data_IF_602680186897
#
_entry.id   IF_602680186897
#
_cell.length_a   1.000
_cell.length_b   1.000
_cell.length_c   1.000
_cell.angle_alpha   90.00
_cell.angle_beta   90.00
_cell.angle_gamma   90.00
#
_symmetry.space_group_name_H-M   'P 1'
#
loop_
_entity.id
_entity.type
_entity.pdbx_description
1 polymer ?
#
# COMPACT_ATOMS: atom_id res chain seq x y z
N UNK A 1 -62.42 38.21 -28.53
CA UNK A 1 -61.99 36.80 -29.81
C UNK A 1 -60.46 37.11 -29.53
N UNK A 2 -59.58 36.11 -29.29
CA UNK A 2 -58.49 35.49 -29.35
C UNK A 2 -58.69 34.07 -29.01
N UNK A 3 -58.26 33.23 -29.99
CA UNK A 3 -58.30 31.86 -29.74
C UNK A 3 -57.14 31.09 -29.03
N UNK A 4 -57.24 30.20 -28.22
CA UNK A 4 -56.53 29.27 -27.32
C UNK A 4 -55.96 28.49 -28.66
N UNK A 5 -54.40 28.13 -28.55
CA UNK A 5 -53.79 27.17 -29.54
C UNK A 5 -53.30 26.13 -28.80
N UNK A 6 -53.71 25.16 -28.01
CA UNK A 6 -53.47 23.70 -27.63
C UNK A 6 -52.39 22.80 -28.72
N UNK A 7 -51.27 23.00 -28.08
CA UNK A 7 -50.08 22.36 -28.29
C UNK A 7 -49.87 20.67 -28.09
N UNK A 8 -50.39 20.03 -28.47
CA UNK A 8 -50.41 18.23 -28.08
C UNK A 8 -48.55 18.16 -28.07
N UNK A 9 -47.63 17.76 -27.62
CA UNK A 9 -46.25 17.02 -27.74
C UNK A 9 -46.29 16.20 -27.38
N UNK A 10 -46.27 14.58 -27.90
CA UNK A 10 -45.93 14.12 -28.02
C UNK A 10 -44.68 13.30 -27.98
N UNK A 11 -44.61 12.79 -26.49
CA UNK A 11 -43.15 12.25 -25.74
C UNK A 11 -43.30 11.13 -26.17
N UNK A 12 -41.57 10.65 -26.86
CA UNK A 12 -41.62 9.08 -27.50
C UNK A 12 -40.35 9.09 -26.38
N UNK A 13 -40.61 7.76 -25.47
CA UNK A 13 -39.38 7.43 -24.30
C UNK A 13 -38.29 7.19 -25.09
N UNK A 14 -37.15 7.29 -25.25
CA UNK A 14 -35.96 7.21 -25.62
C UNK A 14 -35.21 5.93 -24.32
N UNK A 15 -35.35 4.69 -25.13
CA UNK A 15 -35.06 3.75 -24.05
C UNK A 15 -33.76 3.86 -23.94
N UNK A 16 -33.25 4.40 -22.82
CA UNK A 16 -31.59 3.90 -22.51
C UNK A 16 -31.43 2.56 -22.12
N UNK A 17 -31.05 2.23 -23.32
CA UNK A 17 -30.33 0.77 -22.98
C UNK A 17 -28.81 0.25 -21.74
N UNK A 18 -29.39 0.45 -20.83
CA UNK A 18 -28.24 -0.34 -19.64
C UNK A 18 -27.61 -0.87 -19.98
N UNK A 19 -26.15 -1.30 -20.63
CA UNK A 19 -25.67 -2.53 -21.03
C UNK A 19 -24.67 -2.47 -19.51
N UNK A 20 -24.92 -4.35 -19.04
CA UNK A 20 -24.71 -4.48 -17.98
C UNK A 20 -23.05 -3.86 -17.81
N UNK A 21 -22.37 -3.42 -16.43
CA UNK A 21 -21.63 -3.00 -15.97
C UNK A 21 -20.77 -3.91 -15.75
N UNK A 22 -20.02 -4.69 -16.48
CA UNK A 22 -19.20 -5.80 -16.29
C UNK A 22 -18.27 -5.79 -14.91
N UNK A 23 -19.10 -6.50 -14.14
CA UNK A 23 -18.07 -6.44 -12.89
C UNK A 23 -16.70 -7.16 -13.23
N UNK A 24 -15.75 -6.20 -12.71
CA UNK A 24 -14.46 -6.98 -12.85
C UNK A 24 -14.21 -8.39 -12.51
N UNK A 25 -14.03 -9.47 -13.02
CA UNK A 25 -14.35 -10.57 -12.47
C UNK A 25 -13.22 -11.04 -11.10
N UNK A 26 -13.38 -11.36 -10.04
CA UNK A 26 -12.79 -11.73 -8.76
C UNK A 26 -11.95 -12.92 -9.60
N UNK A 27 -10.67 -12.69 -9.58
CA UNK A 27 -9.45 -13.56 -10.01
C UNK A 27 -8.53 -13.68 -9.00
N UNK A 28 -7.68 -14.74 -8.86
CA UNK A 28 -6.50 -15.14 -8.16
C UNK A 28 -5.29 -14.02 -9.07
N UNK A 29 -4.60 -12.94 -7.81
CA UNK A 29 -3.49 -12.32 -8.14
C UNK A 29 -2.43 -12.88 -9.15
N UNK A 30 -2.22 -12.30 -10.25
CA UNK A 30 -1.42 -12.97 -11.75
C UNK A 30 -0.23 -11.94 -11.58
N UNK A 31 0.87 -12.90 -10.47
CA UNK A 31 2.31 -12.46 -10.21
C UNK A 31 3.20 -12.27 -11.57
N UNK A 32 3.61 -11.26 -12.27
CA UNK A 32 4.49 -11.34 -13.35
C UNK A 32 5.40 -12.28 -13.22
N UNK A 33 5.82 -12.62 -14.86
CA UNK A 33 7.12 -13.76 -14.72
C UNK A 33 8.31 -12.67 -14.35
N UNK A 34 8.87 -13.83 -13.55
CA UNK A 34 9.77 -13.25 -12.98
C UNK A 34 10.47 -12.06 -11.52
N UNK A 35 9.30 -11.71 -11.36
CA UNK A 35 9.04 -10.99 -10.08
C UNK A 35 8.41 -11.41 -8.93
N UNK A 36 9.10 -11.39 -7.89
CA UNK A 36 8.83 -12.18 -7.07
C UNK A 36 7.48 -11.41 -5.82
N UNK A 37 6.42 -11.80 -5.74
CA UNK A 37 5.56 -10.75 -4.91
C UNK A 37 5.39 -11.08 -3.42
N UNK A 38 5.47 -10.66 -2.22
CA UNK A 38 4.52 -11.06 -1.22
C UNK A 38 3.52 -9.98 -0.74
N UNK A 39 2.24 -10.40 -0.42
CA UNK A 39 1.11 -9.34 -1.00
C UNK A 39 -0.05 -9.90 1.02
N UNK A 40 -0.89 -8.86 1.16
CA UNK A 40 -1.48 -9.24 2.81
C UNK A 40 -2.45 -8.01 2.24
N UNK A 41 -3.95 -9.13 2.47
CA UNK A 41 -5.38 -7.65 2.46
C UNK A 41 -5.80 -7.95 3.37
N UNK A 42 -6.00 -7.20 4.77
CA UNK A 42 -6.01 -7.67 5.93
C UNK A 42 -7.95 -6.41 6.09
N UNK A 43 -9.06 -7.25 6.61
CA UNK A 43 -10.27 -6.92 6.49
C UNK A 43 -10.31 -6.28 7.70
N UNK A 44 -10.11 -5.08 8.20
CA UNK A 44 -10.55 -4.65 9.61
C UNK A 44 -12.08 -4.86 10.21
N UNK A 45 -13.15 -4.93 9.42
CA UNK A 45 -14.15 -5.11 9.51
C UNK A 45 -14.61 -6.55 10.16
N UNK A 46 -13.95 -7.67 9.77
CA UNK A 46 -14.11 -9.01 10.15
C UNK A 46 -13.18 -8.97 10.96
N UNK A 47 -11.75 -9.10 10.78
CA UNK A 47 -10.41 -8.96 11.60
C UNK A 47 -9.61 -10.02 11.06
N UNK A 48 -9.99 -10.47 9.46
CA UNK A 48 -9.69 -11.15 9.09
C UNK A 48 -8.70 -10.77 7.28
N UNK A 49 -7.21 -11.74 7.33
CA UNK A 49 -6.52 -11.78 5.86
C UNK A 49 -7.57 -12.18 5.27
N UNK A 50 -8.21 -11.62 3.83
CA UNK A 50 -9.31 -11.73 3.15
C UNK A 50 -8.11 -12.24 1.68
N UNK A 51 -6.99 -12.28 1.56
CA UNK A 51 -5.74 -12.23 0.72
C UNK A 51 -4.88 -12.69 0.78
N UNK A 52 -3.55 -13.01 0.73
CA UNK A 52 -3.00 -12.85 1.01
C UNK A 52 -1.49 -14.12 0.53
N UNK A 53 -0.21 -13.46 -0.03
CA UNK A 53 0.59 -15.03 -0.87
C UNK A 53 1.83 -14.52 -0.36
N UNK A 54 2.99 -15.72 0.25
CA UNK A 54 4.29 -15.20 0.76
C UNK A 54 3.99 -14.07 2.38
N UNK A 55 3.14 -14.18 2.99
CA UNK A 55 3.00 -12.92 3.74
C UNK A 55 4.41 -13.01 5.10
N UNK A 56 5.12 -14.23 4.77
CA UNK A 56 6.19 -13.94 5.59
C UNK A 56 7.61 -13.49 5.34
N UNK A 57 7.55 -14.03 3.81
CA UNK A 57 8.68 -13.76 3.25
C UNK A 57 9.03 -12.70 3.07
N UNK A 58 10.56 -12.09 3.55
CA UNK A 58 11.50 -11.05 3.79
C UNK A 58 11.62 -9.89 2.78
N UNK A 59 11.59 -8.86 2.27
CA UNK A 59 11.74 -7.57 1.78
C UNK A 59 12.58 -6.46 2.29
N UNK A 60 13.52 -6.41 1.40
CA UNK A 60 13.86 -5.36 1.17
C UNK A 60 13.03 -4.01 1.45
N UNK A 61 13.08 -3.01 2.54
CA UNK A 61 11.62 -1.78 3.27
C UNK A 61 11.75 -1.05 1.79
N UNK A 62 13.12 -0.63 1.93
CA UNK A 62 13.05 0.58 0.96
C UNK A 62 12.34 1.56 2.01
N UNK A 63 11.62 2.43 1.12
CA UNK A 63 11.21 3.78 2.20
C UNK A 63 10.02 3.29 2.93
N UNK A 64 9.56 2.28 3.02
CA UNK A 64 8.17 2.07 3.66
C UNK A 64 9.24 1.35 5.33
N UNK A 65 9.77 1.73 5.36
CA UNK A 65 10.70 1.77 6.88
C UNK A 65 10.26 3.33 7.57
N UNK A 66 10.22 4.13 6.66
CA UNK A 66 9.92 5.21 7.44
C UNK A 66 8.64 5.57 7.75
N UNK A 67 8.06 4.22 8.07
CA UNK A 67 6.55 4.52 9.14
C UNK A 67 6.98 3.79 10.26
N UNK A 68 8.36 3.36 10.06
CA UNK A 68 8.70 2.62 11.41
C UNK A 68 9.49 3.39 12.38
N UNK A 69 10.25 4.28 11.53
CA UNK A 69 11.19 5.33 12.31
C UNK A 69 10.50 6.66 12.52
N UNK A 70 9.32 6.81 12.21
CA UNK A 70 8.29 7.75 12.37
C UNK A 70 7.58 7.63 13.61
N UNK A 71 7.46 6.20 13.77
CA UNK A 71 6.30 5.48 15.33
C UNK A 71 7.39 5.49 16.33
N UNK A 72 8.46 5.04 16.09
CA UNK A 72 9.63 5.46 17.24
C UNK A 72 10.07 6.57 17.79
N UNK A 73 10.19 7.44 16.97
CA UNK A 73 10.33 8.91 17.24
C UNK A 73 9.13 9.85 18.24
N UNK A 74 7.96 9.03 17.09
CA UNK A 74 6.49 9.83 18.07
C UNK A 74 6.72 9.11 19.19
N UNK A 75 6.66 7.77 19.79
CA UNK A 75 6.47 7.24 21.10
C UNK A 75 7.77 7.92 22.07
N UNK A 76 8.83 7.89 21.76
CA UNK A 76 9.75 8.56 22.89
C UNK A 76 9.70 9.79 22.45
N UNK A 77 8.67 10.79 22.45
CA UNK A 77 8.82 12.29 22.73
C UNK A 77 6.90 12.44 22.62
N UNK A 78 7.04 13.20 23.71
CA UNK A 78 5.41 13.75 24.44
C UNK A 78 5.48 14.96 23.59
N UNK A 79 6.43 15.88 22.55
CA UNK A 79 6.07 16.64 22.06
C UNK A 79 6.63 17.03 20.48
N UNK A 80 6.26 17.50 19.89
CA UNK A 80 7.40 17.58 18.58
C UNK A 80 7.71 19.24 18.45
N UNK A 81 9.11 19.09 17.66
CA UNK A 81 8.92 20.79 17.33
C UNK A 81 8.67 21.01 16.26
N UNK A 82 8.55 22.13 15.52
CA UNK A 82 7.43 22.63 14.36
C UNK A 82 8.73 22.06 13.35
N UNK A 83 10.07 22.02 13.81
CA UNK A 83 11.23 21.28 12.52
C UNK A 83 10.70 20.13 12.33
N UNK A 84 10.93 19.34 13.62
CA UNK A 84 10.40 18.17 13.15
C UNK A 84 9.30 17.72 12.46
N UNK A 85 8.37 18.08 12.71
CA UNK A 85 6.96 18.11 12.21
C UNK A 85 6.89 18.72 10.53
N UNK A 86 7.90 19.29 10.09
CA UNK A 86 8.49 19.67 8.78
C UNK A 86 9.12 18.12 7.96
N UNK A 87 9.89 17.55 9.29
CA UNK A 87 10.69 16.59 8.82
C UNK A 87 9.86 15.32 8.35
N UNK A 88 8.84 15.12 9.68
CA UNK A 88 8.24 14.19 9.38
C UNK A 88 7.00 14.20 8.33
N UNK A 89 6.38 15.30 7.75
CA UNK A 89 5.82 15.62 6.41
C UNK A 89 6.21 15.01 5.01
N UNK A 90 7.76 16.48 5.30
CA UNK A 90 8.42 15.34 3.84
C UNK A 90 8.84 14.28 4.01
N UNK A 91 9.16 13.41 5.13
CA UNK A 91 9.70 11.95 4.51
C UNK A 91 8.34 11.04 4.75
N UNK A 92 7.43 11.29 5.16
CA UNK A 92 6.07 10.55 4.76
C UNK A 92 4.99 10.94 3.78
N UNK A 93 5.00 12.09 3.47
CA UNK A 93 4.27 12.59 1.81
C UNK A 93 4.91 12.05 0.76
N UNK A 94 6.48 13.03 0.70
CA UNK A 94 6.98 12.69 -0.34
C UNK A 94 8.30 12.14 -0.10
N UNK A 95 8.26 11.21 0.31
CA UNK A 95 9.75 10.08 1.04
C UNK A 95 11.01 10.93 1.19
N UNK A 96 11.13 11.99 1.58
CA UNK A 96 12.53 12.45 1.79
C UNK A 96 13.69 11.46 2.73
N UNK A 97 14.64 11.25 1.97
CA UNK A 97 15.65 10.63 2.42
C UNK A 97 16.53 11.09 3.18
N UNK A 98 16.74 12.79 3.52
CA UNK A 98 17.29 13.76 3.93
C UNK A 98 16.87 13.40 5.74
N UNK A 99 15.52 13.71 5.41
CA UNK A 99 14.23 13.58 6.69
C UNK A 99 14.25 12.21 7.38
N UNK A 100 14.26 11.23 6.72
CA UNK A 100 14.76 9.60 7.12
C UNK A 100 15.79 9.63 7.78
N UNK A 101 17.02 10.01 7.16
CA UNK A 101 18.32 10.07 7.32
C UNK A 101 18.63 10.85 9.16
N UNK A 102 18.11 11.96 8.77
CA UNK A 102 17.86 12.29 9.99
C UNK A 102 17.39 11.60 11.37
N UNK A 103 16.35 11.36 11.31
CA UNK A 103 15.75 10.45 12.17
C UNK A 103 16.57 9.16 12.98
N UNK A 104 16.79 8.36 12.04
CA UNK A 104 17.71 7.60 11.60
C UNK A 104 18.65 7.50 12.80
N UNK A 105 19.95 8.68 12.30
CA UNK A 105 20.95 8.86 12.88
C UNK A 105 20.95 9.05 14.31
N UNK A 106 19.49 9.85 14.72
CA UNK A 106 19.29 10.33 15.95
C UNK A 106 18.50 9.30 17.04
N UNK A 107 17.95 8.30 16.34
CA UNK A 107 17.42 7.04 16.81
C UNK A 107 17.98 5.92 17.31
N UNK A 108 19.41 5.98 17.22
CA UNK A 108 20.67 5.04 17.05
C UNK A 108 20.07 3.78 16.19
N UNK A 109 19.69 4.49 15.05
CA UNK A 109 20.14 3.34 13.41
C UNK A 109 19.08 1.85 13.73
N UNK A 110 20.06 0.98 13.58
CA UNK A 110 19.04 -0.21 13.96
C UNK A 110 18.53 -0.60 15.01
N UNK A 111 18.81 -0.04 16.19
CA UNK A 111 17.90 -0.21 17.60
C UNK A 111 16.78 0.75 17.36
N UNK A 112 16.08 1.64 16.10
CA UNK A 112 14.91 1.71 15.96
C UNK A 112 14.25 0.48 15.87
N UNK A 113 14.59 -0.54 14.67
CA UNK A 113 13.66 -1.17 14.48
C UNK A 113 13.84 -2.43 15.35
N UNK A 114 14.70 -2.70 16.56
CA UNK A 114 14.50 -3.59 17.53
C UNK A 114 13.51 -3.20 18.20
N UNK A 115 13.49 -1.80 18.45
CA UNK A 115 12.26 -1.32 19.99
C UNK A 115 10.95 -1.29 18.90
N UNK A 116 11.16 -1.27 17.65
CA UNK A 116 9.45 -1.03 16.88
C UNK A 116 9.17 -2.56 17.10
N UNK A 117 10.11 -3.53 16.23
CA UNK A 117 9.94 -4.46 15.97
C UNK A 117 9.46 -5.94 17.38
N UNK A 118 10.00 -5.69 18.21
CA UNK A 118 9.41 -5.66 19.81
C UNK A 118 8.42 -5.27 19.99
N UNK A 119 8.13 -3.77 20.07
CA UNK A 119 6.74 -3.61 20.52
C UNK A 119 5.85 -3.71 19.66
N UNK A 120 5.26 -4.06 18.62
CA UNK A 120 4.64 -4.57 17.38
C UNK A 120 4.39 -5.85 17.17
N UNK A 121 5.04 -6.45 17.77
CA UNK A 121 5.48 -8.10 17.72
C UNK A 121 5.32 -8.34 16.05
N UNK A 122 6.66 -7.47 15.45
CA UNK A 122 7.10 -7.86 14.61
C UNK A 122 8.46 -8.96 14.35
N UNK A 123 7.92 -10.15 13.50
CA UNK A 123 9.07 -11.24 13.46
C UNK A 123 9.61 -11.37 12.54
N UNK A 124 9.71 -10.83 11.66
CA UNK A 124 10.23 -11.17 10.17
C UNK A 124 11.30 -9.36 9.93
N UNK A 125 10.63 -8.58 10.80
CA UNK A 125 11.54 -7.15 10.59
C UNK A 125 12.36 -7.40 11.42
N UNK A 126 14.11 -7.09 10.44
CA UNK A 126 15.16 -6.86 11.39
C UNK A 126 16.04 -5.62 10.63
N UNK A 127 17.04 -5.10 11.39
CA UNK A 127 17.81 -4.18 11.32
C UNK A 127 18.40 -4.26 9.84
N UNK A 128 19.08 -3.38 9.19
CA UNK A 128 20.08 -3.70 8.49
C UNK A 128 21.48 -4.39 8.61
N UNK A 129 22.05 -5.11 8.10
CA UNK A 129 23.32 -6.14 8.07
C UNK A 129 23.94 -5.50 8.91
N UNK A 130 24.91 -5.65 10.05
CA UNK A 130 25.95 -4.49 10.49
C UNK A 130 26.89 -3.82 9.89
N UNK A 131 27.50 -4.50 8.73
CA UNK A 131 28.23 -3.78 7.70
C UNK A 131 27.52 -2.30 7.08
N UNK A 132 26.55 -2.26 7.08
CA UNK A 132 25.21 -1.42 6.35
C UNK A 132 24.51 -0.37 7.13
N UNK A 133 25.15 0.10 8.71
CA UNK A 133 24.31 0.96 9.58
C UNK A 133 23.30 2.03 8.99
N UNK A 134 23.83 2.90 7.94
CA UNK A 134 24.02 4.03 7.48
C UNK A 134 22.43 3.51 6.68
N UNK A 135 22.09 2.68 6.17
CA UNK A 135 21.10 1.84 5.12
C UNK A 135 20.07 1.51 5.47
N UNK A 136 19.42 2.60 6.16
CA UNK A 136 18.04 2.35 6.95
C UNK A 136 17.05 1.59 5.49
N UNK A 137 16.86 1.65 4.50
CA UNK A 137 16.17 1.19 3.58
C UNK A 137 16.67 -0.32 3.37
N UNK A 138 17.47 -1.02 3.82
CA UNK A 138 18.01 -2.42 3.89
C UNK A 138 17.50 -3.08 5.02
N UNK A 139 16.68 -2.61 5.58
CA UNK A 139 15.43 -3.05 6.91
C UNK A 139 14.84 -4.20 6.41
N UNK A 140 15.02 -5.49 6.72
CA UNK A 140 13.97 -6.51 6.56
C UNK A 140 12.47 -6.51 7.02
N UNK A 141 11.50 -6.33 6.16
CA UNK A 141 10.02 -6.50 6.12
C UNK A 141 9.29 -7.62 5.68
N UNK A 142 8.46 -7.79 6.24
CA UNK A 142 7.31 -8.94 5.82
C UNK A 142 6.12 -7.62 5.30
N UNK A 143 4.92 -8.92 4.46
CA UNK A 143 3.59 -8.04 4.18
C UNK A 143 2.72 -8.17 5.66
N UNK A 144 3.05 -9.50 6.01
CA UNK A 144 2.37 -9.60 7.16
C UNK A 144 2.70 -8.69 8.42
N UNK A 145 4.08 -8.07 8.55
CA UNK A 145 5.27 -7.05 9.48
C UNK A 145 4.25 -5.62 9.33
N UNK A 146 4.22 -5.56 8.23
CA UNK A 146 3.52 -4.21 7.77
C UNK A 146 1.96 -3.74 7.96
N UNK A 147 1.58 -5.30 7.84
CA UNK A 147 -0.01 -4.90 8.11
C UNK A 147 0.03 -4.81 9.64
N UNK A 148 0.59 -5.64 10.35
CA UNK A 148 0.54 -5.27 11.80
C UNK A 148 1.27 -3.93 12.51
N UNK A 149 2.04 -3.27 11.45
CA UNK A 149 2.24 -1.57 11.79
C UNK A 149 0.75 -1.14 11.32
N UNK A 150 -0.04 -1.40 10.36
CA UNK A 150 -0.88 -0.39 10.26
C UNK A 150 -1.92 -0.39 11.30
N UNK A 151 -2.16 -2.14 11.34
CA UNK A 151 -3.04 -2.55 12.85
C UNK A 151 -2.53 -1.93 14.16
N UNK A 152 -1.45 -1.65 14.59
CA UNK A 152 -1.05 -0.83 15.31
C UNK A 152 -0.81 0.64 15.47
N UNK A 153 -1.22 1.22 14.57
CA UNK A 153 -1.45 2.77 14.24
C UNK A 153 -3.18 2.99 14.53
N UNK A 154 -3.66 2.17 13.60
CA UNK A 154 -5.15 2.19 14.01
C UNK A 154 -6.14 1.86 15.27
N UNK A 155 -5.33 0.56 15.85
CA UNK A 155 -6.04 0.05 16.70
C UNK A 155 -5.50 0.43 18.03
N UNK A 156 -4.01 0.83 18.60
CA UNK A 156 -3.22 0.60 19.44
C UNK A 156 -2.50 2.04 20.02
N UNK A 157 -2.32 2.66 18.68
CA UNK A 157 -1.04 3.52 18.68
C UNK A 157 -1.98 5.04 19.74
N UNK A 158 -0.72 5.85 20.19
CA UNK A 158 -1.74 7.02 21.01
C UNK A 158 -2.24 7.83 19.89
N UNK A 159 -3.17 8.24 19.77
CA UNK A 159 -4.26 9.39 18.89
C UNK A 159 -2.93 10.49 18.36
N UNK A 160 -2.55 10.70 18.81
CA UNK A 160 -1.31 12.01 18.48
C UNK A 160 -0.28 11.40 17.58
N UNK A 161 0.18 10.08 17.66
CA UNK A 161 0.99 8.97 16.39
C UNK A 161 0.53 8.67 15.98
N UNK A 162 -0.99 7.84 15.87
CA UNK A 162 -1.20 7.51 14.69
C UNK A 162 -2.05 8.39 13.72
N UNK A 163 -2.87 9.74 14.52
CA UNK A 163 -3.04 10.97 13.24
C UNK A 163 -2.36 11.54 12.81
N UNK A 164 -0.85 11.97 13.49
CA UNK A 164 -0.13 12.41 12.80
C UNK A 164 0.92 11.36 11.58
N UNK A 165 1.05 10.58 11.38
CA UNK A 165 1.43 9.35 10.91
C UNK A 165 0.24 9.32 9.39
N UNK A 166 -0.98 8.64 9.97
CA UNK A 166 -1.72 8.56 8.80
C UNK A 166 -2.48 10.02 8.36
N UNK A 167 -2.65 10.99 8.94
CA UNK A 167 -2.81 11.74 8.64
C UNK A 167 -1.60 12.35 7.35
N UNK A 168 -0.74 11.93 7.08
CA UNK A 168 0.29 12.25 6.26
C UNK A 168 0.08 11.51 5.34
N UNK A 169 -0.02 10.21 5.47
CA UNK A 169 0.30 9.27 4.88
C UNK A 169 -0.98 9.32 3.43
N UNK A 170 -1.96 9.89 4.03
CA UNK A 170 -3.05 10.59 3.26
C UNK A 170 -3.23 11.54 2.53
N UNK A 171 -2.02 11.96 2.75
CA UNK A 171 -1.54 13.56 1.62
C UNK A 171 -0.64 13.14 1.26
N UNK A 172 -0.51 11.89 0.72
CA UNK A 172 1.08 11.77 0.00
C UNK A 172 1.16 11.96 -1.63
N UNK A 173 2.29 12.72 -1.28
CA UNK A 173 2.35 13.91 -2.63
C UNK A 173 2.82 12.48 -4.41
N UNK A 174 2.29 13.07 -5.43
CA UNK A 174 2.72 11.99 -6.91
C UNK A 174 4.38 11.66 -6.96
N UNK A 175 5.40 12.94 -7.06
CA UNK A 175 6.53 13.42 -7.00
C UNK A 175 6.94 12.97 -5.41
N UNK A 176 7.95 11.86 -5.80
CA UNK A 176 8.64 12.06 -4.73
C UNK A 176 9.67 12.97 -4.47
N UNK A 177 10.51 13.26 -3.44
CA UNK A 177 11.62 14.27 -3.25
C UNK A 177 13.06 13.97 -4.03
N UNK A 178 13.11 13.26 -4.71
CA UNK A 178 14.04 12.26 -5.44
C UNK A 178 13.56 12.42 -7.21
N UNK A 179 12.22 13.22 -7.25
CA UNK A 179 11.77 13.06 -8.19
C UNK A 179 11.17 12.26 -9.44
N UNK A 180 11.32 10.68 -8.71
CA UNK A 180 10.31 9.61 -8.96
C UNK A 180 8.80 9.91 -8.87
N UNK A 181 8.01 9.07 -9.60
CA UNK A 181 6.63 9.02 -9.44
C UNK A 181 6.22 8.03 -8.47
N UNK A 182 6.02 8.29 -7.31
CA UNK A 182 5.66 7.50 -6.56
C UNK A 182 4.14 6.91 -6.77
N UNK A 183 3.00 7.29 -7.41
CA UNK A 183 2.11 6.97 -7.70
C UNK A 183 1.68 5.30 -8.40
N UNK A 184 2.73 4.85 -8.28
CA UNK A 184 2.43 3.11 -9.27
C UNK A 184 1.47 2.63 -7.61
N UNK A 185 1.28 1.50 -8.24
CA UNK A 185 0.87 0.04 -7.26
C UNK A 185 -0.72 0.99 -6.21
N UNK A 186 -1.08 1.11 -5.55
CA UNK A 186 -2.29 1.31 -4.60
C UNK A 186 -2.71 3.01 -5.12
N UNK A 187 -2.38 3.84 -5.67
CA UNK A 187 -2.30 5.34 -5.91
C UNK A 187 -3.00 5.34 -7.23
N UNK A 188 -2.58 4.27 -8.21
CA UNK A 188 -2.99 4.12 -9.75
C UNK A 188 -4.15 2.33 -9.74
N UNK A 189 -3.56 1.94 -8.72
CA UNK A 189 -4.52 0.90 -9.14
C UNK A 189 -5.57 0.37 -8.58
N UNK A 190 -5.89 1.33 -7.58
CA UNK A 190 -7.13 1.20 -6.51
C UNK A 190 -7.50 2.40 -6.27
N UNK A 191 -8.97 2.63 -6.43
CA UNK A 191 -9.56 3.81 -6.21
C UNK A 191 -9.55 4.50 -5.15
N UNK A 192 -9.13 5.82 -4.63
CA UNK A 192 -9.13 6.26 -3.88
C UNK A 192 -10.91 6.54 -2.66
N UNK A 193 -10.71 6.64 -1.44
CA UNK A 193 -9.56 7.60 -0.62
C UNK A 193 -8.18 6.48 -0.44
N UNK A 194 -7.02 6.89 -0.23
CA UNK A 194 -6.46 6.00 0.66
C UNK A 194 -5.31 6.88 1.61
N UNK A 195 -4.87 5.86 2.12
CA UNK A 195 -3.53 6.08 3.54
C UNK A 195 -2.00 5.60 2.67
N UNK A 196 -0.77 5.78 1.82
CA UNK A 196 -0.43 4.61 1.40
C UNK A 196 1.02 5.27 1.90
N UNK A 197 2.11 4.61 1.50
CA UNK A 197 3.47 4.60 1.87
C UNK A 197 4.26 3.77 0.63
N UNK A 198 5.18 4.27 -0.23
CA UNK A 198 5.64 3.70 -1.42
C UNK A 198 6.70 3.34 -0.85
N UNK A 199 7.93 2.42 -1.95
CA UNK A 199 8.92 2.66 -1.20
C UNK A 199 9.58 1.76 -2.60
N UNK A 200 10.93 2.63 -2.72
CA UNK A 200 11.66 1.52 -4.08
C UNK A 200 12.76 1.63 -3.78
N UNK A 201 13.92 1.11 -4.25
CA UNK A 201 15.57 0.77 -4.20
C UNK A 201 15.92 0.28 -5.65
N UNK A 202 16.83 0.10 -6.27
CA UNK A 202 17.68 -0.43 -7.65
C UNK A 202 17.26 0.05 -8.86
N UNK A 203 16.62 1.69 -8.81
CA UNK A 203 16.48 1.97 -10.00
C UNK A 203 17.47 3.37 -10.63
N UNK A 204 18.41 3.07 -9.78
CA UNK A 204 19.44 4.53 -9.70
C UNK A 204 18.57 5.87 -8.64
N UNK A 205 19.59 6.89 -9.01
CA UNK A 205 19.46 7.82 -8.17
C UNK A 205 18.73 8.91 -8.93
N UNK A 206 17.98 8.88 -10.02
CA UNK A 206 17.39 9.96 -11.10
C UNK A 206 16.54 9.03 -12.02
N UNK A 207 15.26 9.24 -11.48
CA UNK A 207 14.33 8.55 -12.81
C UNK A 207 14.40 8.67 -13.91
N UNK A 208 14.00 7.67 -14.83
CA UNK A 208 14.23 7.86 -16.03
C UNK A 208 13.32 9.06 -17.16
N UNK A 209 12.46 9.53 -15.89
CA UNK A 209 11.54 10.72 -16.66
C UNK A 209 11.01 11.36 -15.24
N UNK A 210 11.36 13.12 -14.87
CA UNK A 210 11.25 13.66 -13.80
C UNK A 210 9.66 13.56 -13.76
N UNK A 211 9.43 13.61 -12.27
CA UNK A 211 7.81 13.22 -12.20
C UNK A 211 7.30 14.66 -12.16
N UNK A 212 6.08 14.82 -12.74
CA UNK A 212 5.22 16.33 -13.06
C UNK A 212 3.87 16.13 -12.24
N UNK A 213 3.54 16.97 -11.33
CA UNK A 213 2.15 16.71 -10.98
C UNK A 213 1.17 16.97 -12.37
N UNK A 214 0.27 15.98 -12.03
CA UNK A 214 -0.87 16.08 -12.64
C UNK A 214 -1.85 17.24 -12.41
N UNK A 215 -1.74 18.40 -13.07
CA UNK A 215 -3.20 19.57 -12.68
C UNK A 215 -4.21 18.79 -12.96
N UNK A 216 -5.09 18.23 -12.57
CA UNK A 216 -6.52 18.34 -13.59
C UNK A 216 -7.40 19.39 -13.44
N UNK A 217 -7.56 19.90 -14.68
CA UNK A 217 -8.26 21.51 -14.52
C UNK A 217 -9.71 20.78 -14.47
N UNK A 218 -10.31 21.52 -13.19
CA UNK A 218 -11.86 20.94 -12.72
C UNK A 218 -12.90 21.22 -13.68
N UNK A 219 -13.20 20.69 -14.31
CA UNK A 219 -15.01 21.29 -14.94
C UNK A 219 -15.98 20.70 -13.83
N UNK A 220 -16.81 21.25 -13.59
CA UNK A 220 -17.64 21.05 -12.41
C UNK A 220 -18.97 20.60 -13.60
N UNK A 221 -19.69 19.26 -13.42
CA UNK A 221 -21.05 19.64 -13.75
C UNK A 221 -21.21 17.86 -12.60
N UNK A 222 -22.71 18.24 -12.38
CA UNK A 222 -23.25 17.61 -11.32
C UNK A 222 -24.22 16.48 -11.21
N UNK A 223 -24.32 15.90 -10.55
CA UNK A 223 -25.32 15.25 -10.12
C UNK A 223 -25.44 13.05 -9.47
N UNK A 224 -25.62 12.79 -8.63
CA UNK A 224 -25.94 11.40 -8.61
C UNK A 224 -27.02 11.44 -7.99
N UNK A 225 -27.92 10.15 -8.00
CA UNK A 225 -28.93 9.75 -7.05
C UNK A 225 -29.00 8.10 -6.49
N UNK A 226 -28.78 8.21 -5.41
CA UNK A 226 -29.67 7.56 -4.22
C UNK A 226 -29.98 5.74 -4.04
N UNK A 227 -29.45 5.35 -3.05
CA UNK A 227 -29.33 3.92 -2.48
C UNK A 227 -30.51 3.39 -2.74
N UNK A 228 -30.75 1.51 -2.62
CA UNK A 228 -31.92 0.91 -2.67
C UNK A 228 -31.38 -0.33 -1.52
N UNK A 229 -32.35 -0.63 -1.05
CA UNK A 229 -32.38 -1.44 0.37
C UNK A 229 -31.82 -3.58 0.11
N UNK A 230 -31.30 -4.13 0.81
CA UNK A 230 -31.48 -5.58 1.40
C UNK A 230 -32.76 -6.04 1.72
N UNK A 231 -32.51 -7.91 1.84
CA UNK A 231 -33.29 -8.47 2.66
C UNK A 231 -32.24 -9.70 2.79
N UNK A 232 -32.58 -10.17 4.42
CA UNK A 232 -31.67 -10.78 4.97
C UNK A 232 -31.92 -12.11 4.92
N UNK A 233 -30.65 -13.30 5.39
CA UNK A 233 -31.12 -15.11 5.95
C UNK A 233 -30.18 -15.64 5.82
N UNK A 234 -29.60 -16.33 6.45
CA UNK A 234 -29.33 -17.49 6.89
C UNK A 234 -29.04 -19.00 6.17
N UNK A 235 -28.36 -19.73 6.41
CA UNK A 235 -27.48 -19.85 7.80
C UNK A 235 -26.11 -20.91 7.64
N UNK A 236 -25.32 -21.08 8.66
CA UNK A 236 -24.06 -21.55 8.55
C UNK A 236 -23.39 -23.20 8.81
N UNK A 237 -22.43 -23.67 8.53
CA UNK A 237 -21.97 -25.00 8.54
C UNK A 237 -20.31 -24.65 8.77
N UNK A 238 -19.79 -26.24 9.26
CA UNK A 238 -18.18 -25.60 9.79
C UNK A 238 -17.10 -25.69 9.30
N UNK A 239 -15.86 -25.67 9.97
CA UNK A 239 -14.23 -25.44 10.00
C UNK A 239 -13.82 -26.94 9.62
N UNK A 240 -12.94 -26.68 8.54
CA UNK A 240 -12.07 -27.78 8.54
C UNK A 240 -10.52 -27.31 8.97
N UNK A 241 -10.08 -28.13 9.26
CA UNK A 241 -8.51 -27.57 9.97
C UNK A 241 -7.34 -27.86 9.45
N UNK A 242 -6.70 -27.18 9.39
CA UNK A 242 -5.10 -27.67 8.75
C UNK A 242 -4.24 -28.49 9.32
N UNK A 243 -4.39 -29.32 7.86
CA UNK A 243 -3.15 -30.68 8.09
C UNK A 243 -3.28 -31.14 6.28
N UNK A 244 -2.26 -30.75 5.14
CA UNK A 244 -1.56 -31.90 5.35
C UNK A 244 -0.61 -31.30 4.54
N UNK A 245 0.99 -30.95 5.29
CA UNK A 245 2.22 -30.81 4.91
C UNK A 245 2.93 -32.11 3.81
N UNK A 246 3.60 -31.66 2.88
CA UNK A 246 4.89 -32.57 2.61
C UNK A 246 4.44 -33.87 1.64
N UNK A 247 5.40 -33.75 0.79
CA UNK A 247 6.69 -34.43 0.49
C UNK A 247 7.13 -34.70 -0.90
N UNK A 248 8.02 -34.08 -2.01
CA UNK A 248 9.47 -34.64 -1.84
C UNK A 248 10.18 -33.82 -3.24
N UNK A 249 11.45 -34.00 -3.41
CA UNK A 249 12.48 -33.03 -3.89
C UNK A 249 13.34 -32.28 -4.85
N UNK A 250 14.02 -31.53 -4.78
CA UNK A 250 14.76 -30.67 -6.04
C UNK A 250 15.13 -31.24 -6.81
N UNK A 251 15.03 -29.79 -7.75
CA UNK A 251 16.38 -29.65 -8.70
C UNK A 251 16.08 -27.99 -9.13
N UNK A 252 16.89 -26.71 -9.11
CA UNK A 252 17.45 -25.33 -9.58
C UNK A 252 17.09 -24.72 -7.83
N UNK A 253 17.95 -24.29 -6.97
CA UNK A 253 18.31 -22.97 -6.79
C UNK A 253 17.38 -21.87 -7.03
N UNK A 254 16.03 -21.73 -6.21
CA UNK A 254 15.96 -20.46 -6.28
C UNK A 254 16.48 -19.25 -5.76
N UNK A 255 16.77 -18.05 -5.77
CA UNK A 255 17.31 -16.80 -4.80
C UNK A 255 15.94 -16.36 -4.18
N UNK A 256 15.15 -17.04 -3.41
CA UNK A 256 13.91 -16.84 -3.08
C UNK A 256 13.41 -17.32 -1.36
N UNK A 257 14.50 -18.08 -1.00
CA UNK A 257 13.58 -18.76 0.42
C UNK A 257 14.89 -18.62 1.62
N UNK A 258 15.86 -17.43 1.16
CA UNK A 258 16.57 -17.17 2.42
C UNK A 258 16.18 -16.27 3.68
N UNK A 259 16.61 -16.23 4.55
CA UNK A 259 16.23 -15.66 5.75
C UNK A 259 16.85 -14.29 5.94
N UNK A 260 17.12 -13.55 4.63
CA UNK A 260 17.65 -12.69 4.70
C UNK A 260 16.75 -11.78 3.54
N UNK A 261 16.35 -10.28 3.46
CA UNK A 261 15.86 -10.06 2.35
C UNK A 261 17.26 -9.93 1.10
N UNK A 262 16.23 -10.33 -0.31
CA UNK A 262 17.47 -9.63 -1.66
C UNK A 262 17.61 -8.27 -1.26
N UNK A 263 18.76 -8.29 -1.29
CA UNK A 263 19.63 -6.33 -1.46
C UNK A 263 20.21 -6.38 -3.03
N UNK A 264 20.51 -7.63 -4.35
CA UNK A 264 20.90 -7.30 -4.99
C UNK A 264 19.58 -6.88 -6.18
N UNK A 265 18.70 -6.99 -6.18
CA UNK A 265 17.30 -7.47 -6.88
C UNK A 265 16.87 -5.66 -6.56
N UNK A 266 16.03 -4.90 -7.53
CA UNK A 266 15.49 -4.03 -7.72
C UNK A 266 14.08 -4.46 -7.05
N UNK A 267 13.41 -3.50 -5.83
CA UNK A 267 12.26 -3.58 -4.80
C UNK A 267 11.36 -2.43 -5.28
N UNK A 268 9.82 -2.67 -5.66
CA UNK A 268 9.04 -1.71 -5.74
C UNK A 268 8.10 -2.11 -4.97
N UNK A 269 7.64 -0.92 -4.14
CA UNK A 269 6.40 -1.89 -2.77
C UNK A 269 5.64 -0.42 -2.44
N UNK A 270 4.18 -0.68 -2.35
CA UNK A 270 3.03 -0.25 -1.90
C UNK A 270 2.02 -0.61 -1.00
N UNK A 271 1.72 0.64 -0.06
CA UNK A 271 0.95 -0.05 1.36
C UNK A 271 0.63 0.95 1.61
N UNK A 272 -0.83 0.41 2.14
CA UNK A 272 -1.39 1.56 2.58
C UNK A 272 -2.88 1.36 3.45
N UNK A 273 -4.17 1.79 3.68
CA UNK A 273 -5.27 1.71 3.91
C UNK A 273 -6.15 2.25 2.45
N UNK A 274 -6.90 1.36 2.37
CA UNK A 274 -7.77 1.08 0.75
C UNK A 274 -8.76 1.07 1.38
N UNK A 275 -9.83 1.85 0.13
CA UNK A 275 -11.45 1.52 0.36
C UNK A 275 -12.22 2.13 0.90
N UNK A 276 -13.20 2.39 0.91
CA UNK A 276 -14.58 3.24 2.37
C UNK A 276 -14.34 2.90 3.45
N UNK A 277 -13.80 4.44 4.26
CA UNK A 277 -13.58 4.18 5.87
C UNK A 277 -12.29 3.30 5.88
N UNK A 278 -11.48 3.34 5.08
CA UNK A 278 -10.10 2.83 5.22
C UNK A 278 -10.53 1.36 5.55
N UNK A 279 -11.33 0.56 5.54
CA UNK A 279 -11.95 -0.77 5.69
C UNK A 279 -10.48 -1.76 5.42
N UNK A 280 -9.59 -1.56 4.26
CA UNK A 280 -8.98 -3.02 4.32
C UNK A 280 -7.46 -2.06 4.74
N UNK A 281 -6.21 -3.11 5.19
CA UNK A 281 -5.06 -2.67 5.22
C UNK A 281 -4.73 -3.57 3.69
N UNK A 282 -3.40 -2.94 2.99
CA UNK A 282 -3.03 -3.45 1.78
C UNK A 282 -1.74 -3.06 1.85
N UNK A 283 -1.31 -4.67 1.49
CA UNK A 283 0.28 -4.52 1.79
C UNK A 283 0.81 -5.42 0.22
N UNK A 284 1.70 -4.78 -0.89
CA UNK A 284 2.40 -5.48 -1.42
C UNK A 284 3.63 -4.98 -1.39
N UNK A 285 4.47 -6.19 -1.46
CA UNK A 285 6.22 -6.05 -1.55
C UNK A 285 6.56 -6.97 -3.20
N UNK A 286 7.41 -6.31 -3.54
CA UNK A 286 8.10 -6.80 -4.39
C UNK A 286 9.23 -6.98 -4.90
N UNK A 287 9.83 -7.97 -5.73
CA UNK A 287 11.52 -7.62 -6.15
C UNK A 287 11.83 -8.32 -7.55
N UNK A 288 12.07 -7.44 -8.25
CA UNK A 288 12.32 -7.46 -10.07
C UNK A 288 13.41 -7.71 -9.98
N UNK A 289 13.71 -8.69 -11.78
CA UNK A 289 14.91 -8.74 -12.70
C UNK A 289 15.41 -7.57 -12.51
N UNK A 290 17.02 -7.12 -12.70
CA UNK A 290 17.52 -6.31 -12.72
C UNK A 290 17.42 -5.57 -14.00
N UNK A 291 17.33 -6.46 -14.95
CA UNK A 291 17.07 -5.97 -16.46
C UNK A 291 15.88 -5.38 -16.52
N UNK A 292 14.39 -5.43 -15.25
CA UNK A 292 13.64 -4.58 -14.88
C UNK A 292 13.68 -2.86 -15.08
N UNK A 293 12.92 -2.08 -15.97
CA UNK A 293 13.07 -0.84 -16.00
C UNK A 293 11.69 -0.19 -14.97
N UNK A 294 11.96 1.22 -14.72
CA UNK A 294 11.05 1.49 -13.71
C UNK A 294 9.90 1.68 -14.23
N UNK A 295 9.66 2.09 -15.66
CA UNK A 295 8.25 1.99 -16.24
C UNK A 295 7.98 0.87 -16.25
N UNK A 296 8.35 -0.53 -16.52
CA UNK A 296 7.74 -1.74 -16.65
C UNK A 296 7.37 -2.23 -15.55
N UNK A 297 8.46 -2.17 -14.41
CA UNK A 297 8.28 -2.28 -12.56
C UNK A 297 7.01 -1.74 -12.10
N UNK A 298 6.85 -0.33 -12.59
CA UNK A 298 5.45 0.24 -11.90
C UNK A 298 4.23 -0.13 -12.78
N UNK A 299 4.06 -0.67 -14.12
CA UNK A 299 2.94 -0.76 -14.63
C UNK A 299 2.64 -2.22 -14.20
N UNK A 300 3.59 -3.05 -14.09
CA UNK A 300 3.25 -4.36 -13.60
C UNK A 300 2.61 -4.44 -11.76
N UNK A 301 3.55 -3.42 -11.33
CA UNK A 301 2.88 -3.08 -9.64
C UNK A 301 1.62 -2.59 -9.63
N UNK A 302 1.26 -1.90 -10.60
CA UNK A 302 0.04 -1.02 -10.76
C UNK A 302 -1.07 -1.78 -11.01
N UNK A 303 -0.99 -3.11 -12.15
CA UNK A 303 -1.62 -4.04 -12.36
C UNK A 303 -2.04 -4.94 -11.34
N UNK A 304 -0.59 -5.43 -10.54
CA UNK A 304 -1.05 -6.54 -9.63
C UNK A 304 -1.73 -6.10 -8.26
N UNK A 305 -1.72 -4.62 -7.97
CA UNK A 305 -1.89 -3.78 -7.05
C UNK A 305 -3.65 -4.23 -7.13
N UNK A 306 -4.34 -3.57 -8.40
CA UNK A 306 -5.70 -3.36 -8.98
C UNK A 306 -5.92 -5.34 -8.89
N UNK A 307 -5.25 -6.00 -8.68
CA UNK A 307 -5.46 -8.06 -9.12
C UNK A 307 -5.83 -8.36 -7.47
N UNK A 308 -4.67 -7.56 -6.07
CA UNK A 308 -5.10 -7.91 -5.09
C UNK A 308 -6.07 -7.13 -4.01
N UNK A 309 -6.11 -5.93 -5.03
CA UNK A 309 -7.58 -5.18 -4.22
C UNK A 309 -8.39 -5.70 -4.59
N UNK A 310 -8.84 -6.61 -5.94
CA UNK A 310 -10.18 -7.50 -6.25
C UNK A 310 -10.26 -8.30 -5.17
N UNK A 311 -9.36 -9.36 -5.48
CA UNK A 311 -9.41 -10.40 -4.36
C UNK A 311 -9.84 -10.23 -3.41
N UNK A 312 -8.75 -9.20 -2.67
CA UNK A 312 -8.90 -9.29 -1.08
C UNK A 312 -10.10 -8.44 -0.42
N UNK A 313 -10.96 -8.16 -1.06
CA UNK A 313 -11.84 -6.75 -1.43
C UNK A 313 -13.25 -7.39 -1.81
N UNK A 314 -13.58 -8.48 -2.43
CA UNK A 314 -15.24 -9.14 -3.04
C UNK A 314 -15.69 -9.70 -2.13
#
# INVERSE_FOLDING_TARGET
MKRFLTILATAIPLLAATGPVSAAASGTPQVPAGVTAGYVVFDRQTGKITSNRYAHRKFRSASVVKILIAIDYLEAHKSVSTSNLALLKAMLRVSDDNAATSFWNRGGQGKIIERTARKLQLTDTTPPPAGWPGYWGYTSISALDITKTYRYLLDRADPRVSGLILGHLREAGQCGADGFDQFFGIPRGVRGPWAVKQGWSGYGSTPPGRCRKTIFKSTSDTSAPAASTAPAGLPATPIATAAELSTTPALFTPAATGPVPDYGHPVLHTTGLVGPKERWIMVLLTAHPSSTTWQRSTAQVTKLAREVYLDGTS
#
